data_IF_719040468006
#
_entry.id   IF_719040468006
#
_cell.length_a   1.000
_cell.length_b   1.000
_cell.length_c   1.000
_cell.angle_alpha   90.00
_cell.angle_beta   90.00
_cell.angle_gamma   90.00
#
_symmetry.space_group_name_H-M   'P 1'
#
loop_
_entity.id
_entity.type
_entity.pdbx_description
1 polymer ?
#
# COMPACT_ATOMS: atom_id res chain seq x y z
N UNK A 1 -47.19 0.89 -10.79
CA UNK A 1 -45.36 1.15 -11.43
C UNK A 1 -44.36 1.25 -10.83
N UNK A 2 -43.86 -0.10 -10.85
CA UNK A 2 -42.68 -0.18 -9.86
C UNK A 2 -41.31 0.53 -9.78
N UNK A 3 -40.99 1.59 -8.89
CA UNK A 3 -39.31 2.47 -8.72
C UNK A 3 -38.25 1.46 -9.19
N UNK A 4 -37.69 2.09 -10.16
CA UNK A 4 -36.54 1.37 -10.49
C UNK A 4 -35.33 2.47 -9.29
N UNK A 5 -34.90 1.21 -8.54
CA UNK A 5 -33.96 1.78 -7.47
C UNK A 5 -32.33 2.35 -8.31
N UNK A 6 -32.14 3.00 -8.26
CA UNK A 6 -30.83 4.00 -8.82
C UNK A 6 -29.53 2.84 -7.42
N UNK A 7 -28.82 2.34 -8.82
CA UNK A 7 -27.62 1.46 -8.13
C UNK A 7 -26.74 2.03 -7.74
N UNK A 8 -26.61 2.85 -6.55
CA UNK A 8 -25.19 3.09 -5.66
C UNK A 8 -23.95 4.15 -6.50
N UNK A 9 -24.65 5.12 -5.92
CA UNK A 9 -23.49 5.68 -6.05
C UNK A 9 -21.94 5.34 -5.10
N UNK A 10 -21.02 5.36 -6.34
CA UNK A 10 -19.43 5.03 -6.11
C UNK A 10 -19.11 5.65 -4.50
N UNK A 11 -19.24 5.51 -4.03
CA UNK A 11 -18.64 6.17 -2.55
C UNK A 11 -16.87 6.73 -2.85
N UNK A 12 -17.36 7.73 -1.98
CA UNK A 12 -15.36 7.98 -2.10
C UNK A 12 -14.44 7.48 -1.11
N UNK A 13 -14.90 6.25 -0.46
CA UNK A 13 -14.43 4.99 0.16
C UNK A 13 -13.91 4.76 -0.57
N UNK A 14 -14.18 4.01 -2.16
CA UNK A 14 -14.26 3.34 -3.02
C UNK A 14 -13.23 3.96 -3.05
N UNK A 15 -12.86 5.05 -3.74
CA UNK A 15 -11.51 6.14 -4.29
C UNK A 15 -10.47 5.94 -3.58
N UNK A 16 -10.25 6.12 -2.76
CA UNK A 16 -9.45 6.10 -1.41
C UNK A 16 -9.03 4.62 -0.64
N UNK A 17 -8.95 3.71 -1.89
CA UNK A 17 -8.46 2.31 -0.85
C UNK A 17 -7.38 2.61 -1.00
N UNK A 18 -6.38 3.08 -1.29
CA UNK A 18 -4.81 2.97 -1.09
C UNK A 18 -4.55 3.98 -0.12
N UNK A 19 -5.63 4.83 0.35
CA UNK A 19 -4.88 5.50 1.69
C UNK A 19 -5.54 4.80 2.75
N UNK A 20 -6.35 4.28 2.40
CA UNK A 20 -7.05 3.08 3.33
C UNK A 20 -5.73 2.43 3.93
N UNK A 21 -5.33 1.45 3.15
CA UNK A 21 -4.27 0.13 2.90
C UNK A 21 -2.95 1.10 3.78
N UNK A 22 -2.71 2.30 3.38
CA UNK A 22 -1.14 2.28 3.63
C UNK A 22 -1.36 2.82 5.19
N UNK A 23 -2.67 3.29 5.55
CA UNK A 23 -3.05 3.83 7.20
C UNK A 23 -2.78 2.23 7.99
N UNK A 24 -3.55 1.61 7.22
CA UNK A 24 -3.62 -0.02 7.91
C UNK A 24 -1.91 -0.43 8.00
N UNK A 25 -1.50 -0.07 7.03
CA UNK A 25 0.09 -1.08 7.42
C UNK A 25 0.89 -0.01 8.48
N UNK A 26 1.04 1.47 8.60
CA UNK A 26 1.35 2.02 9.55
C UNK A 26 1.18 1.42 11.03
N UNK A 27 -0.23 1.02 10.94
CA UNK A 27 -0.61 0.60 12.44
C UNK A 27 0.29 -0.97 12.90
N UNK A 28 0.74 -1.61 12.11
CA UNK A 28 1.44 -2.89 12.77
C UNK A 28 2.51 -2.64 13.15
N UNK A 29 2.65 -3.51 14.31
CA UNK A 29 3.68 -3.16 14.87
C UNK A 29 4.88 -3.92 14.62
N UNK A 30 5.11 -4.99 14.17
CA UNK A 30 6.43 -5.78 13.08
C UNK A 30 6.94 -4.69 12.27
N UNK A 31 7.89 -4.47 12.09
CA UNK A 31 8.89 -3.84 10.62
C UNK A 31 9.16 -5.18 9.86
N UNK A 32 9.35 -6.39 10.28
CA UNK A 32 9.20 -7.05 9.10
C UNK A 32 7.89 -7.45 8.50
N UNK A 33 6.75 -7.17 8.93
CA UNK A 33 5.60 -7.27 9.12
C UNK A 33 4.91 -6.17 8.02
N UNK A 34 4.85 -5.25 8.57
CA UNK A 34 5.19 -4.25 7.47
C UNK A 34 5.78 -3.69 6.09
N UNK A 35 6.81 -4.48 6.33
CA UNK A 35 7.96 -4.64 4.91
C UNK A 35 7.42 -5.50 3.73
N UNK A 36 6.52 -6.53 4.62
CA UNK A 36 6.35 -7.76 4.46
C UNK A 36 5.15 -7.64 3.23
N UNK A 37 3.93 -6.18 3.98
CA UNK A 37 2.92 -5.63 3.35
C UNK A 37 3.00 -4.49 2.38
N UNK A 38 4.30 -3.84 2.75
CA UNK A 38 4.54 -2.56 1.37
C UNK A 38 4.92 -3.35 0.06
N UNK A 39 5.80 -4.36 0.38
CA UNK A 39 6.20 -5.26 -0.54
C UNK A 39 5.38 -5.77 -1.69
N UNK A 40 4.24 -6.45 -0.81
CA UNK A 40 3.04 -7.14 -1.82
C UNK A 40 2.48 -6.09 -2.36
N UNK A 41 2.09 -4.70 -1.55
CA UNK A 41 1.42 -3.40 -2.07
C UNK A 41 2.20 -3.01 -3.34
N UNK A 42 3.09 -3.06 -3.52
CA UNK A 42 4.29 -2.45 -4.44
C UNK A 42 3.93 -3.67 -5.41
N UNK A 43 4.01 -4.78 -5.20
CA UNK A 43 3.90 -5.52 -6.56
C UNK A 43 2.53 -5.35 -6.70
N UNK A 44 1.54 -5.26 -6.03
CA UNK A 44 0.17 -4.65 -6.71
C UNK A 44 0.29 -3.32 -7.56
N UNK A 45 0.80 -2.71 -7.28
CA UNK A 45 0.52 -1.33 -8.00
C UNK A 45 1.67 -1.72 -9.23
N UNK A 46 2.66 -2.22 -8.89
CA UNK A 46 3.63 -2.48 -10.11
C UNK A 46 2.91 -3.01 -11.23
N UNK A 47 2.14 -4.22 -11.26
CA UNK A 47 1.68 -4.91 -12.03
C UNK A 47 0.01 -4.53 -12.51
N UNK A 48 -0.72 -3.62 -11.92
CA UNK A 48 -1.35 -2.53 -12.35
C UNK A 48 -1.25 -1.74 -13.47
N UNK A 49 -0.08 -1.30 -13.21
CA UNK A 49 0.90 -0.37 -14.17
C UNK A 49 0.79 -0.95 -15.43
N UNK A 50 1.46 -1.95 -15.06
CA UNK A 50 1.58 -3.12 -16.60
C UNK A 50 1.01 -3.25 -17.03
N UNK A 51 0.18 -3.79 -16.62
CA UNK A 51 -1.39 -4.13 -17.54
C UNK A 51 -1.83 -2.85 -18.07
N UNK A 52 -1.88 -1.52 -17.59
CA UNK A 52 -2.26 -0.25 -17.95
C UNK A 52 -1.66 0.21 -19.13
N UNK A 53 -0.33 -0.26 -18.95
CA UNK A 53 0.70 0.46 -20.37
C UNK A 53 0.73 -0.85 -21.47
N UNK A 54 0.53 -2.41 -21.03
CA UNK A 54 0.33 -3.20 -22.35
C UNK A 54 -1.08 -2.57 -23.09
N UNK A 55 -2.05 -2.22 -22.06
CA UNK A 55 -3.29 -2.19 -22.72
C UNK A 55 -3.24 -0.76 -23.79
N UNK A 56 -2.31 -0.44 -23.63
CA UNK A 56 -2.06 0.94 -24.09
C UNK A 56 -1.07 0.85 -25.52
N UNK A 57 -0.36 0.11 -25.50
CA UNK A 57 1.08 -0.16 -26.37
C UNK A 57 0.64 -1.25 -26.67
N UNK A 58 -0.03 -2.11 -26.63
CA UNK A 58 -0.05 -3.45 -27.70
C UNK A 58 -1.70 -3.81 -27.67
N UNK A 59 -1.62 -3.25 -29.38
CA UNK A 59 -2.97 -3.30 -29.89
C UNK A 59 -3.32 -5.47 -30.32
N UNK A 60 -4.11 -5.31 -29.64
CA UNK A 60 -4.61 -6.73 -30.10
C UNK A 60 -5.30 -6.76 -31.50
N UNK A 61 -4.46 -6.72 -32.65
CA UNK A 61 -5.42 -6.92 -33.93
C UNK A 61 -6.12 -5.28 -34.57
N UNK A 62 -6.86 -5.33 -35.72
CA UNK A 62 -7.39 -3.99 -35.37
C UNK A 62 -8.33 -3.45 -34.87
N UNK A 63 -8.39 -3.47 -33.60
CA UNK A 63 -9.68 -3.43 -32.54
C UNK A 63 -9.36 -2.87 -32.01
N UNK A 64 -8.26 -2.34 -31.25
CA UNK A 64 -7.89 -1.76 -29.83
C UNK A 64 -7.35 -2.15 -28.99
N UNK A 65 -6.75 -1.74 -28.49
CA UNK A 65 -6.27 -2.48 -26.83
C UNK A 65 -6.50 -3.88 -26.25
N UNK A 66 -6.09 -4.06 -24.76
CA UNK A 66 -5.99 -5.51 -24.56
C UNK A 66 -7.81 -5.95 -24.31
N UNK A 67 -9.32 -5.36 -24.37
CA UNK A 67 -10.04 -5.31 -24.71
C UNK A 67 -11.02 -4.96 -25.98
N UNK A 68 -10.39 -4.61 -26.93
CA UNK A 68 -10.88 -4.06 -27.87
C UNK A 68 -11.18 -2.50 -27.85
N UNK A 69 -12.55 -2.05 -28.63
CA UNK A 69 -12.50 -0.74 -29.03
C UNK A 69 -12.95 0.25 -27.67
N UNK A 70 -11.96 1.39 -28.16
CA UNK A 70 -11.91 2.23 -26.66
C UNK A 70 -13.32 3.52 -26.84
N UNK A 71 -13.85 2.68 -25.60
CA UNK A 71 -14.61 3.89 -24.89
C UNK A 71 -14.71 4.89 -23.60
N UNK A 72 -14.95 5.89 -23.49
CA UNK A 72 -14.88 6.43 -22.10
C UNK A 72 -15.41 5.68 -21.20
N UNK A 73 -16.59 4.93 -21.31
CA UNK A 73 -16.82 3.94 -19.65
C UNK A 73 -15.94 2.91 -19.47
N UNK A 74 -15.61 2.65 -20.72
CA UNK A 74 -14.36 1.17 -20.63
C UNK A 74 -12.86 1.73 -20.10
N UNK A 75 -12.67 2.37 -20.48
CA UNK A 75 -11.40 3.50 -19.71
C UNK A 75 -11.27 3.05 -17.76
N UNK A 76 -12.51 4.00 -17.47
CA UNK A 76 -12.92 3.70 -16.23
C UNK A 76 -12.92 2.57 -15.57
N UNK A 77 -13.60 1.35 -16.15
CA UNK A 77 -13.85 0.15 -15.79
C UNK A 77 -12.24 -0.45 -16.05
N UNK A 78 -12.03 -0.24 -17.33
CA UNK A 78 -10.26 -0.84 -17.29
C UNK A 78 -9.53 -0.89 -16.41
N UNK A 79 -9.48 0.44 -15.37
CA UNK A 79 -9.02 1.17 -14.54
C UNK A 79 -8.78 0.03 -13.48
N UNK A 80 -10.06 -0.06 -13.14
CA UNK A 80 -10.82 -0.85 -11.43
C UNK A 80 -10.05 -2.19 -11.82
N UNK A 81 -10.85 -2.97 -12.88
CA UNK A 81 -10.17 -4.63 -13.42
C UNK A 81 -8.75 -4.56 -13.22
N UNK A 82 -7.82 -3.75 -13.60
CA UNK A 82 -6.49 -4.02 -13.71
C UNK A 82 -5.68 -3.76 -12.07
N UNK A 83 -6.67 -2.48 -11.45
CA UNK A 83 -6.44 -2.80 -10.15
C UNK A 83 -6.58 -3.87 -9.25
N UNK A 84 -8.05 -4.45 -9.27
CA UNK A 84 -8.08 -5.60 -8.87
C UNK A 84 -7.06 -7.15 -9.21
N UNK A 85 -7.27 -7.32 -10.27
CA UNK A 85 -6.19 -8.04 -11.12
C UNK A 85 -4.74 -7.39 -10.53
N UNK A 86 -4.55 -7.02 -10.11
CA UNK A 86 -3.10 -6.18 -9.72
C UNK A 86 -2.96 -7.08 -7.97
N UNK A 87 -3.98 -6.40 -7.26
CA UNK A 87 -3.96 -6.95 -6.17
C UNK A 87 -3.89 -8.40 -6.05
N UNK A 88 -5.24 -9.45 -6.92
CA UNK A 88 -5.01 -10.44 -6.67
C UNK A 88 -3.95 -11.43 -7.07
N UNK A 89 -2.92 -11.14 -8.51
CA UNK A 89 -2.07 -11.29 -8.79
C UNK A 89 -0.74 -10.98 -7.42
N UNK A 90 -0.33 -10.13 -7.05
CA UNK A 90 0.21 -9.88 -5.99
C UNK A 90 0.02 -10.81 -4.77
N UNK A 91 -0.91 -10.82 -4.19
CA UNK A 91 -1.85 -12.02 -3.09
C UNK A 91 -2.07 -13.62 -3.77
N UNK A 92 -1.91 -13.62 -4.90
CA UNK A 92 -1.68 -15.23 -5.33
C UNK A 92 -0.57 -15.81 -4.91
N UNK A 93 -0.15 -17.10 -4.23
CA UNK A 93 1.15 -17.82 -3.76
C UNK A 93 1.50 -17.86 -5.04
N UNK A 94 0.85 -18.65 -6.28
CA UNK A 94 1.37 -19.20 -7.73
C UNK A 94 0.95 -18.18 -8.51
N UNK A 95 0.80 -17.16 -8.39
CA UNK A 95 0.45 -16.22 -9.19
C UNK A 95 1.03 -14.92 -9.50
N UNK A 96 1.36 -15.09 -8.34
CA UNK A 96 3.06 -13.37 -8.09
C UNK A 96 3.95 -13.42 -9.17
N UNK A 97 4.11 -12.05 -9.70
CA UNK A 97 5.51 -11.75 -10.29
C UNK A 97 6.73 -12.03 -9.36
N UNK A 98 6.40 -11.73 -8.30
CA UNK A 98 8.24 -12.31 -7.42
C UNK A 98 8.76 -11.31 -7.12
N UNK A 99 8.54 -10.13 -7.12
CA UNK A 99 8.66 -8.76 -7.09
C UNK A 99 8.94 -8.80 -5.64
N UNK A 100 7.94 -8.99 -5.04
CA UNK A 100 7.58 -9.07 -3.23
C UNK A 100 8.28 -9.17 -2.69
N UNK A 101 8.11 -10.88 -2.97
CA UNK A 101 9.01 -11.64 -2.20
C UNK A 101 11.01 -11.07 -2.17
N UNK A 102 11.28 -10.51 -3.73
CA UNK A 102 13.01 -10.50 -3.67
C UNK A 102 13.00 -8.88 -2.87
N UNK A 103 12.09 -8.03 -3.13
CA UNK A 103 12.04 -6.58 -2.39
C UNK A 103 12.33 -7.05 -0.58
N UNK A 104 11.24 -7.70 -0.41
CA UNK A 104 10.90 -7.89 1.07
C UNK A 104 12.23 -9.23 1.42
N UNK A 105 13.03 -9.96 1.15
CA UNK A 105 14.06 -10.65 1.06
C UNK A 105 15.81 -9.65 1.20
N UNK A 106 15.54 -8.97 0.05
CA UNK A 106 16.40 -7.69 0.30
C UNK A 106 16.26 -7.26 1.26
N UNK A 107 15.67 -6.18 1.32
CA UNK A 107 15.62 -5.52 2.38
C UNK A 107 15.25 -5.93 3.98
N UNK A 108 14.81 -7.43 4.55
CA UNK A 108 14.63 -7.79 5.75
C UNK A 108 16.25 -8.10 6.27
N UNK A 109 16.96 -8.22 5.65
CA UNK A 109 18.48 -7.70 6.04
C UNK A 109 18.95 -7.18 6.70
N UNK A 110 18.04 -5.76 6.28
CA UNK A 110 18.52 -4.81 6.77
C UNK A 110 17.72 -3.86 8.06
N UNK A 111 16.57 -4.77 8.78
CA UNK A 111 15.71 -4.66 9.53
C UNK A 111 16.44 -5.02 10.64
N UNK A 112 16.49 -4.57 11.89
CA UNK A 112 17.03 -4.88 12.96
C UNK A 112 16.40 -6.46 13.12
N UNK A 113 17.18 -7.12 14.15
CA UNK A 113 16.67 -8.61 14.18
C UNK A 113 15.62 -8.37 16.00
N UNK A 114 14.42 -9.09 15.74
CA UNK A 114 13.69 -8.59 16.66
C UNK A 114 14.15 -9.34 17.66
N UNK A 115 14.53 -7.89 18.63
CA UNK A 115 14.59 -8.71 20.15
C UNK A 115 13.44 -8.47 20.46
N UNK A 116 13.34 -9.37 21.26
CA UNK A 116 11.82 -9.80 22.04
C UNK A 116 11.45 -8.39 22.51
N UNK A 117 10.73 -7.86 22.51
CA UNK A 117 10.54 -6.45 23.33
C UNK A 117 9.45 -7.07 24.17
N UNK A 118 9.80 -7.75 25.31
CA UNK A 118 9.46 -7.52 26.47
C UNK A 118 10.47 -7.07 27.19
N UNK A 119 10.11 -5.62 28.10
CA UNK A 119 10.38 -4.58 29.30
C UNK A 119 11.24 -3.89 28.96
N UNK A 120 11.11 -2.79 28.07
CA UNK A 120 12.03 -1.86 28.21
C UNK A 120 11.32 -0.40 27.75
N UNK A 121 10.00 -0.43 27.65
CA UNK A 121 9.01 0.99 27.89
C UNK A 121 8.19 1.08 28.85
N UNK A 122 8.85 1.16 30.15
CA UNK A 122 8.57 1.79 31.11
C UNK A 122 9.63 2.67 31.73
N UNK A 123 9.64 3.60 31.53
CA UNK A 123 11.00 4.55 32.23
C UNK A 123 11.39 5.27 31.31
N UNK A 124 10.35 6.53 31.09
CA UNK A 124 11.46 8.15 30.90
C UNK A 124 10.13 8.61 30.44
N UNK A 125 8.57 8.93 31.36
CA UNK A 125 8.62 9.82 31.22
C UNK A 125 8.55 11.01 32.84
N UNK A 126 8.61 12.37 32.39
CA UNK A 126 8.71 13.01 33.56
C UNK A 126 10.50 12.62 34.66
N UNK A 127 11.32 13.61 34.12
CA UNK A 127 12.54 14.69 34.68
C UNK A 127 13.06 15.30 34.05
N UNK A 128 12.24 16.45 33.58
CA UNK A 128 12.51 17.92 33.35
C UNK A 128 11.73 18.97 33.95
N UNK A 129 12.13 19.72 35.17
CA UNK A 129 11.78 21.06 35.23
C UNK A 129 11.75 21.25 36.89
N UNK A 130 13.03 21.98 37.33
CA UNK A 130 13.38 22.63 38.38
C UNK A 130 14.61 22.08 39.34
N UNK A 131 16.15 22.51 38.95
CA UNK A 131 16.93 22.61 39.67
C UNK A 131 17.07 23.97 39.66
N UNK A 132 16.78 24.55 40.56
CA UNK A 132 17.14 25.89 41.21
C UNK A 132 18.38 26.84 40.67
N UNK A 133 18.44 28.18 40.93
CA UNK A 133 19.65 29.11 40.50
C UNK A 133 20.75 28.95 41.85
N UNK A 134 22.03 29.02 41.46
CA UNK A 134 23.08 29.47 42.46
C UNK A 134 24.52 29.99 41.79
N UNK A 135 24.41 30.94 40.83
CA UNK A 135 25.42 31.91 39.91
C UNK A 135 25.93 32.27 41.24
N UNK A 136 26.86 32.25 42.23
CA UNK A 136 28.24 32.54 42.99
C UNK A 136 29.23 32.37 42.11
N UNK A 137 29.80 33.74 41.92
CA UNK A 137 30.57 33.74 42.08
C UNK A 137 30.82 35.48 41.06
N UNK A 138 31.16 35.94 42.16
CA UNK A 138 33.02 37.15 42.14
C UNK A 138 33.29 38.05 41.21
N UNK A 139 33.10 39.47 41.00
CA UNK A 139 33.61 40.34 40.63
C UNK A 139 32.66 41.03 39.92
#
# INVERSE_FOLDING_TARGET
MSSIQAYNNLTPEVINGDVQTLDSIKTIKSQREQLKKVSTEFEAIFVTKMLNTMDKTVSIGDKGGLFGEDNKYLDKFKSFIYGEVGRQIAKSPTSTVGFAKQIYQQMEKSLPKENNITAAQTGNAQASQGIKNKVDKEI
#
